data_IF_374131045647
#
_entry.id   IF_374131045647
#
_cell.length_a   1.000
_cell.length_b   1.000
_cell.length_c   1.000
_cell.angle_alpha   90.00
_cell.angle_beta   90.00
_cell.angle_gamma   90.00
#
_symmetry.space_group_name_H-M   'P 1'
#
loop_
_entity.id
_entity.type
_entity.pdbx_description
1 polymer ?
#
# COMPACT_ATOMS: atom_id res chain seq x y z
N UNK A 1 3.91 18.31 -3.11
CA UNK A 1 4.54 19.22 -4.01
C UNK A 1 4.26 19.38 -5.20
N UNK A 2 4.37 18.21 -6.57
CA UNK A 2 4.29 17.87 -7.69
C UNK A 2 2.71 18.71 -7.96
N UNK A 3 1.69 18.52 -7.34
CA UNK A 3 0.52 18.53 -7.67
C UNK A 3 0.00 20.43 -7.26
N UNK A 4 1.14 21.31 -6.30
CA UNK A 4 1.29 22.63 -5.87
C UNK A 4 1.80 23.09 -7.35
N UNK A 5 2.89 22.29 -7.50
CA UNK A 5 3.58 22.87 -8.43
C UNK A 5 2.51 22.76 -10.18
N UNK A 6 1.96 22.28 -10.57
CA UNK A 6 0.89 21.83 -11.62
C UNK A 6 0.22 23.34 -11.87
N UNK A 7 -0.44 24.01 -10.18
CA UNK A 7 -0.78 25.16 -10.20
C UNK A 7 -0.04 26.18 -10.35
N UNK A 8 0.69 26.69 -9.41
CA UNK A 8 1.99 26.85 -9.38
C UNK A 8 3.39 26.95 -9.91
N UNK A 9 3.69 27.33 -10.64
CA UNK A 9 5.13 26.66 -11.43
C UNK A 9 5.96 27.77 -10.87
N UNK A 10 6.59 27.34 -8.91
CA UNK A 10 7.03 27.78 -8.26
C UNK A 10 8.54 27.44 -9.02
N UNK A 11 9.47 28.34 -9.13
CA UNK A 11 11.09 27.52 -9.80
C UNK A 11 11.58 27.04 -8.15
N UNK A 12 11.52 27.58 -6.83
CA UNK A 12 11.81 27.37 -5.62
C UNK A 12 11.67 25.37 -5.50
N UNK A 13 10.49 25.20 -5.90
CA UNK A 13 9.41 24.02 -5.15
C UNK A 13 9.83 23.04 -6.62
N UNK A 14 10.50 23.30 -7.64
CA UNK A 14 10.71 22.27 -8.75
C UNK A 14 12.39 21.90 -8.50
N UNK A 15 13.20 23.07 -8.11
CA UNK A 15 14.78 22.41 -7.46
C UNK A 15 14.46 21.75 -6.04
N UNK A 16 13.41 21.91 -5.77
CA UNK A 16 13.40 21.31 -4.49
C UNK A 16 12.81 19.73 -4.47
N UNK A 17 12.02 19.26 -5.48
CA UNK A 17 11.11 18.29 -5.96
C UNK A 17 12.63 17.78 -6.89
N UNK A 18 13.42 17.94 -7.73
CA UNK A 18 14.71 17.84 -8.79
C UNK A 18 15.84 16.90 -7.59
N UNK A 19 15.91 17.68 -6.23
CA UNK A 19 16.77 17.67 -5.45
C UNK A 19 16.51 16.21 -4.56
N UNK A 20 15.00 16.05 -3.94
CA UNK A 20 14.63 15.32 -3.23
C UNK A 20 14.45 13.65 -4.40
N UNK A 21 14.63 13.80 -5.65
CA UNK A 21 14.30 12.92 -6.36
C UNK A 21 15.65 12.46 -7.02
N UNK A 22 16.77 12.95 -7.34
CA UNK A 22 18.11 12.61 -7.53
C UNK A 22 18.37 11.67 -6.02
N UNK A 23 18.19 11.96 -4.73
CA UNK A 23 18.20 11.21 -3.85
C UNK A 23 17.92 9.65 -3.56
N UNK A 24 16.42 9.76 -4.24
CA UNK A 24 15.24 8.40 -4.06
C UNK A 24 16.03 7.64 -5.33
N UNK A 25 16.39 7.99 -6.99
CA UNK A 25 16.76 7.47 -7.59
C UNK A 25 18.64 7.11 -7.70
N UNK A 26 19.08 7.41 -6.91
CA UNK A 26 20.29 7.33 -6.32
C UNK A 26 19.91 5.77 -5.60
N UNK A 27 19.31 5.88 -4.38
CA UNK A 27 18.76 4.66 -3.29
C UNK A 27 18.12 3.27 -4.20
N UNK A 28 17.57 3.42 -5.74
CA UNK A 28 17.04 2.31 -6.08
C UNK A 28 18.01 1.53 -6.58
N UNK A 29 17.93 0.25 -6.56
CA UNK A 29 18.97 -1.16 -7.61
C UNK A 29 18.72 -0.91 -8.33
N UNK A 30 19.61 -1.59 -9.18
CA UNK A 30 19.41 -1.98 -11.00
C UNK A 30 18.17 -2.73 -11.23
N UNK A 31 17.84 -3.54 -10.15
CA UNK A 31 16.42 -3.97 -10.63
C UNK A 31 15.62 -3.14 -10.75
N UNK A 32 15.07 -2.27 -9.84
CA UNK A 32 14.19 -1.77 -9.44
C UNK A 32 13.85 -1.41 -8.53
N UNK A 33 13.94 -2.13 -7.24
CA UNK A 33 13.83 -1.96 -5.89
C UNK A 33 14.39 -1.11 -5.11
N UNK A 34 13.57 -0.47 -4.20
CA UNK A 34 13.59 0.59 -3.54
C UNK A 34 13.23 0.21 -1.81
N UNK A 35 13.67 0.21 -1.14
CA UNK A 35 13.70 -0.30 0.28
C UNK A 35 15.36 0.23 1.24
N UNK A 36 15.38 1.22 1.52
CA UNK A 36 16.95 1.55 2.26
C UNK A 36 17.21 0.44 3.30
N UNK A 37 16.24 0.52 4.19
CA UNK A 37 16.46 -0.26 5.14
C UNK A 37 17.06 -2.20 5.42
N UNK A 38 16.44 -2.47 4.17
CA UNK A 38 16.36 -3.78 3.51
C UNK A 38 17.74 -3.63 2.87
N UNK A 39 18.36 -2.82 1.67
CA UNK A 39 19.35 -2.41 0.98
C UNK A 39 20.90 -2.52 1.76
N UNK A 40 20.26 -1.90 2.81
CA UNK A 40 21.20 -1.31 3.96
C UNK A 40 21.84 -2.87 4.60
N UNK A 41 20.85 -3.33 5.12
CA UNK A 41 21.16 -4.80 6.05
C UNK A 41 21.55 -5.12 5.05
N UNK A 42 21.28 -5.70 3.72
CA UNK A 42 21.84 -6.53 2.79
C UNK A 42 23.51 -6.13 2.53
N UNK A 43 24.00 -4.97 2.61
CA UNK A 43 25.23 -4.52 2.33
C UNK A 43 25.71 -4.78 3.53
N UNK A 44 25.34 -4.31 5.08
CA UNK A 44 26.00 -5.11 5.98
C UNK A 44 26.08 -6.40 6.11
N UNK A 45 26.02 -7.18 5.56
CA UNK A 45 25.98 -8.89 5.28
C UNK A 45 26.79 -9.05 4.28
N UNK A 46 27.31 -7.84 3.31
CA UNK A 46 28.91 -8.19 2.30
C UNK A 46 27.75 -8.49 1.26
N UNK A 47 26.65 -8.30 0.74
CA UNK A 47 26.16 -8.20 -0.60
C UNK A 47 25.98 -6.94 -0.91
N UNK A 48 26.37 -7.20 -2.64
CA UNK A 48 26.36 -5.91 -3.14
C UNK A 48 24.91 -5.24 -3.62
N UNK A 49 24.24 -4.59 -2.90
CA UNK A 49 23.06 -4.47 -2.75
C UNK A 49 22.88 -3.73 -4.50
N UNK A 50 23.63 -3.14 -5.25
CA UNK A 50 23.47 -2.34 -6.11
C UNK A 50 23.33 -3.31 -7.53
N UNK A 51 24.35 -4.31 -7.26
CA UNK A 51 23.89 -5.76 -8.69
C UNK A 51 23.39 -6.93 -7.98
N UNK A 52 22.72 -6.69 -6.77
CA UNK A 52 21.27 -7.68 -6.50
C UNK A 52 20.68 -7.76 -7.40
N UNK A 53 20.81 -9.01 -8.25
CA UNK A 53 19.59 -9.00 -9.16
C UNK A 53 18.64 -9.85 -8.62
N UNK A 54 17.67 -10.24 -9.72
CA UNK A 54 16.61 -11.12 -8.66
C UNK A 54 16.36 -12.38 -8.05
N UNK A 55 17.55 -13.36 -8.76
CA UNK A 55 17.81 -14.66 -8.49
C UNK A 55 18.36 -14.26 -6.92
N UNK A 56 18.82 -13.47 -6.53
CA UNK A 56 19.51 -13.08 -4.71
C UNK A 56 18.20 -12.69 -4.00
N UNK A 57 16.93 -12.72 -4.32
CA UNK A 57 16.29 -12.32 -3.58
C UNK A 57 16.03 -13.71 -2.17
N UNK A 58 17.26 -14.32 -1.74
CA UNK A 58 17.00 -15.27 -1.00
C UNK A 58 16.76 -14.31 0.57
N UNK A 59 15.63 -15.01 0.69
CA UNK A 59 15.00 -14.49 2.19
C UNK A 59 15.84 -15.65 3.15
N UNK A 60 16.88 -14.72 3.82
CA UNK A 60 18.04 -15.23 5.29
C UNK A 60 17.37 -15.13 6.20
N UNK A 61 16.71 -16.44 6.79
CA UNK A 61 15.66 -16.78 8.28
C UNK A 61 14.86 -17.82 7.98
N UNK A 62 14.49 -17.71 9.15
CA UNK A 62 13.68 -19.68 9.59
C UNK A 62 12.43 -19.78 9.36
N UNK A 63 11.73 -18.35 9.23
CA UNK A 63 10.16 -18.06 8.40
C UNK A 63 9.69 -16.95 7.80
N UNK A 64 8.91 -17.00 6.66
CA UNK A 64 9.04 -15.61 6.13
C UNK A 64 8.06 -15.15 6.84
N UNK A 65 7.95 -13.55 7.16
CA UNK A 65 7.20 -12.91 7.97
C UNK A 65 7.71 -12.84 9.51
N UNK A 66 8.81 -13.33 9.84
CA UNK A 66 9.32 -13.22 11.40
C UNK A 66 9.83 -12.23 11.18
N UNK A 67 10.35 -11.39 12.46
CA UNK A 67 10.97 -10.18 12.52
C UNK A 67 12.50 -10.24 12.45
N UNK A 68 13.18 -11.43 12.61
CA UNK A 68 14.58 -12.21 12.27
C UNK A 68 15.08 -11.76 10.41
N UNK A 69 13.63 -11.93 9.49
CA UNK A 69 14.08 -12.27 8.10
C UNK A 69 14.14 -11.06 7.27
N UNK A 70 15.38 -11.30 6.82
CA UNK A 70 16.21 -9.93 5.75
C UNK A 70 15.85 -10.47 4.23
N UNK A 71 15.86 -9.49 3.58
CA UNK A 71 15.32 -9.49 2.08
C UNK A 71 14.17 -8.43 2.03
N UNK A 72 13.85 -8.54 0.36
CA UNK A 72 12.90 -8.02 -0.52
C UNK A 72 11.51 -8.76 0.27
N UNK A 73 10.63 -7.76 0.83
CA UNK A 73 9.09 -8.55 1.18
C UNK A 73 9.73 -9.48 1.97
N UNK A 74 10.85 -9.84 2.91
CA UNK A 74 10.84 -10.46 3.77
C UNK A 74 9.65 -10.79 5.37
N UNK A 75 10.09 -9.29 5.23
CA UNK A 75 9.26 -8.58 7.05
C UNK A 75 8.12 -7.70 6.19
N UNK A 76 6.10 -8.30 6.45
CA UNK A 76 5.41 -7.88 6.39
C UNK A 76 5.41 -6.39 6.88
N UNK A 77 6.03 -5.72 7.85
CA UNK A 77 6.06 -4.51 8.68
C UNK A 77 6.72 -3.78 8.21
N UNK A 78 7.69 -4.18 7.36
CA UNK A 78 8.62 -2.89 6.54
C UNK A 78 7.78 -2.01 5.35
N UNK A 79 6.64 -2.42 5.07
CA UNK A 79 5.65 -1.96 4.57
C UNK A 79 6.41 -1.59 2.62
N UNK A 80 7.16 -2.40 2.38
CA UNK A 80 7.81 -2.49 1.22
C UNK A 80 6.97 -1.85 -0.10
N UNK A 81 5.79 -2.54 -0.34
CA UNK A 81 4.67 -2.28 -1.82
C UNK A 81 3.95 -1.56 -1.27
N UNK A 82 3.60 -0.98 0.15
CA UNK A 82 2.96 0.25 0.46
C UNK A 82 3.99 1.84 -0.24
N UNK A 83 5.11 1.66 0.32
CA UNK A 83 6.15 2.74 -0.15
C UNK A 83 6.69 2.68 -1.78
N UNK A 84 6.16 1.45 -2.36
CA UNK A 84 6.24 1.44 -4.13
C UNK A 84 5.14 1.99 -4.71
N UNK A 85 3.93 1.47 -3.90
CA UNK A 85 2.78 2.25 -4.20
C UNK A 85 2.67 3.63 -4.49
N UNK A 86 3.21 4.46 -3.54
CA UNK A 86 3.52 5.63 -3.64
C UNK A 86 3.96 6.27 -4.51
N UNK A 87 5.56 5.73 -4.40
CA UNK A 87 6.43 5.99 -6.00
C UNK A 87 5.71 6.29 -7.12
N UNK A 88 4.99 5.05 -7.18
CA UNK A 88 4.22 5.22 -8.61
C UNK A 88 3.47 6.43 -8.43
N UNK A 89 2.48 6.32 -7.87
CA UNK A 89 1.86 7.71 -7.68
C UNK A 89 2.23 8.81 -7.70
N UNK A 90 3.62 9.08 -7.31
CA UNK A 90 4.54 9.94 -7.04
C UNK A 90 4.79 10.80 -8.64
N UNK A 91 5.26 9.36 -8.91
CA UNK A 91 6.05 9.44 -10.36
C UNK A 91 5.10 9.93 -11.55
N UNK A 92 3.74 9.25 -11.84
CA UNK A 92 2.71 9.49 -12.24
C UNK A 92 2.51 11.36 -11.82
N UNK A 93 2.19 11.87 -11.32
CA UNK A 93 1.86 13.10 -10.41
C UNK A 93 2.87 13.85 -10.93
N UNK A 94 4.35 13.65 -10.61
CA UNK A 94 5.08 14.92 -10.82
C UNK A 94 5.36 14.64 -12.33
N UNK A 95 5.47 13.32 -13.56
CA UNK A 95 5.64 13.32 -14.63
C UNK A 95 4.44 14.68 -14.97
N UNK A 96 2.83 14.10 -14.83
CA UNK A 96 1.92 14.84 -15.36
C UNK A 96 2.17 16.70 -15.12
N UNK A 97 2.71 17.05 -14.07
CA UNK A 97 2.85 18.52 -13.45
C UNK A 97 4.33 18.88 -14.11
N UNK A 98 5.17 18.33 -14.44
CA UNK A 98 6.38 18.71 -14.78
C UNK A 98 6.32 18.47 -16.94
N UNK A 99 6.17 17.57 -16.84
CA UNK A 99 7.26 16.72 -18.01
C UNK A 99 8.43 15.92 -17.90
N UNK A 100 8.57 15.97 -16.47
CA UNK A 100 10.32 15.22 -16.31
C UNK A 100 10.42 13.69 -16.07
N UNK A 101 11.06 13.21 -16.76
CA UNK A 101 10.89 11.84 -16.37
C UNK A 101 11.44 11.00 -15.68
N UNK A 102 12.75 11.80 -14.83
CA UNK A 102 13.58 11.01 -14.29
C UNK A 102 13.23 10.30 -12.62
N UNK A 103 11.75 10.87 -11.70
CA UNK A 103 11.00 10.01 -10.89
C UNK A 103 10.10 9.20 -11.59
N UNK A 104 9.50 9.21 -12.83
CA UNK A 104 8.47 8.24 -13.47
C UNK A 104 9.58 6.94 -14.42
N UNK A 105 10.81 7.38 -14.74
CA UNK A 105 11.84 6.16 -15.08
C UNK A 105 11.62 5.22 -13.63
N UNK A 106 12.28 5.81 -12.78
CA UNK A 106 12.34 5.24 -11.40
C UNK A 106 11.29 4.19 -10.85
N UNK A 107 9.91 4.73 -10.99
CA UNK A 107 8.40 4.10 -10.59
C UNK A 107 8.31 2.98 -11.48
N UNK A 108 8.54 3.31 -13.22
CA UNK A 108 8.48 2.28 -13.76
C UNK A 108 9.81 1.06 -13.63
N UNK A 109 10.94 1.33 -13.26
CA UNK A 109 11.53 0.28 -12.96
C UNK A 109 11.11 -0.32 -11.92
N UNK A 110 10.53 0.21 -10.93
CA UNK A 110 9.97 -0.26 -8.95
C UNK A 110 8.64 -1.22 -10.11
N UNK A 111 7.77 -0.55 -10.70
CA UNK A 111 6.72 -1.27 -11.33
C UNK A 111 6.98 -2.94 -11.97
N UNK A 112 8.03 -2.77 -12.94
CA UNK A 112 8.62 -3.84 -13.48
C UNK A 112 9.49 -5.06 -12.60
N UNK A 113 9.75 -4.25 -11.62
CA UNK A 113 10.24 -5.08 -10.46
C UNK A 113 9.20 -6.31 -9.71
N UNK A 114 8.14 -5.27 -9.63
CA UNK A 114 6.88 -6.31 -8.92
C UNK A 114 6.06 -7.30 -9.95
N UNK A 115 6.07 -6.65 -11.14
CA UNK A 115 5.90 -7.60 -11.95
C UNK A 115 6.35 -8.76 -12.19
N UNK A 116 7.55 -8.83 -12.10
CA UNK A 116 8.94 -9.92 -12.20
C UNK A 116 8.73 -10.48 -10.68
N UNK A 117 8.84 -10.21 -9.19
CA UNK A 117 8.50 -10.51 -7.95
C UNK A 117 7.33 -11.38 -8.04
N UNK A 118 6.08 -11.38 -8.53
CA UNK A 118 4.67 -12.09 -8.11
C UNK A 118 5.11 -12.71 -9.57
N UNK A 119 5.59 -13.05 -10.33
CA UNK A 119 6.10 -13.95 -11.27
C UNK A 119 6.46 -15.17 -11.05
N UNK A 120 7.98 -14.71 -9.82
CA UNK A 120 8.61 -15.47 -9.87
C UNK A 120 8.91 -15.82 -8.34
N UNK A 121 8.51 -14.93 -7.86
CA UNK A 121 8.21 -15.46 -6.19
C UNK A 121 7.54 -16.88 -5.61
N UNK A 122 8.25 -17.20 -4.52
CA UNK A 122 6.99 -18.37 -3.75
C UNK A 122 5.85 -17.78 -3.24
N UNK A 123 4.81 -18.85 -3.22
CA UNK A 123 3.70 -18.32 -3.24
C UNK A 123 3.16 -17.73 -1.46
N UNK A 124 4.25 -18.36 -0.70
CA UNK A 124 4.38 -18.00 1.21
C UNK A 124 5.12 -16.40 0.53
N UNK A 125 6.25 -16.24 -0.21
CA UNK A 125 6.57 -14.87 -0.05
C UNK A 125 5.43 -13.99 -0.87
N UNK A 126 5.16 -14.10 -1.84
CA UNK A 126 4.21 -13.53 -2.79
C UNK A 126 3.01 -13.47 -2.22
N UNK A 127 2.60 -13.98 -0.72
CA UNK A 127 1.19 -14.05 0.01
C UNK A 127 1.45 -12.88 1.42
N UNK A 128 2.95 -12.92 1.94
CA UNK A 128 4.02 -12.32 2.90
C UNK A 128 3.70 -10.98 2.18
N UNK A 129 4.49 -10.53 0.76
CA UNK A 129 4.36 -9.06 0.24
C UNK A 129 2.89 -8.26 -0.32
N UNK A 130 1.64 -8.93 0.14
CA UNK A 130 0.51 -8.31 0.05
C UNK A 130 0.39 -7.08 1.21
N UNK A 131 0.23 -5.53 0.27
CA UNK A 131 0.11 -4.28 1.05
C UNK A 131 -1.13 -3.62 -0.08
N UNK A 132 -2.27 -3.59 0.29
CA UNK A 132 -3.06 -3.11 -0.71
C UNK A 132 -2.90 -1.22 -1.18
N UNK A 133 -2.05 -0.82 -1.31
CA UNK A 133 -1.96 0.43 -1.42
C UNK A 133 -1.20 0.70 -3.02
N UNK A 134 -0.36 -0.68 -3.31
CA UNK A 134 0.63 -0.60 -4.57
C UNK A 134 -0.59 -0.94 -5.41
N UNK A 135 -2.01 -1.31 -5.40
CA UNK A 135 -2.81 -1.28 -6.27
C UNK A 135 -3.29 -0.43 -6.99
N UNK A 136 -3.36 0.97 -6.82
CA UNK A 136 -3.80 2.15 -6.74
C UNK A 136 -3.14 2.56 -7.96
N UNK A 137 -0.81 2.30 -7.69
CA UNK A 137 -0.14 2.72 -8.04
C UNK A 137 -0.04 2.05 -9.42
N UNK A 138 -0.15 0.79 -9.18
CA UNK A 138 0.36 -0.01 -10.34
C UNK A 138 -1.01 0.05 -11.43
N UNK A 139 -2.53 0.31 -11.33
CA UNK A 139 -3.43 1.19 -12.51
C UNK A 139 -2.67 1.99 -12.96
N UNK A 140 -2.33 3.27 -12.31
CA UNK A 140 -1.70 4.54 -13.08
C UNK A 140 -0.58 4.34 -13.55
N UNK A 141 -0.07 3.27 -13.44
CA UNK A 141 1.31 2.96 -13.81
C UNK A 141 1.02 2.29 -15.78
N UNK A 142 -0.30 1.72 -15.18
CA UNK A 142 -0.95 1.25 -16.71
C UNK A 142 -1.39 2.32 -17.50
N UNK A 143 -2.18 3.11 -17.04
CA UNK A 143 -2.72 4.36 -17.84
C UNK A 143 -1.66 5.36 -17.91
N UNK A 144 -0.79 5.46 -17.19
CA UNK A 144 0.35 6.49 -17.66
C UNK A 144 1.44 5.54 -18.91
N UNK A 145 1.44 4.43 -18.95
CA UNK A 145 2.29 3.99 -20.10
C UNK A 145 1.62 2.49 -20.99
N UNK A 146 0.46 2.52 -20.80
CA UNK A 146 -0.43 1.65 -21.51
C UNK A 146 0.33 0.09 -21.71
N UNK A 147 1.25 -0.12 -20.42
CA UNK A 147 1.45 -1.53 -20.53
C UNK A 147 0.90 -2.25 -20.07
N UNK A 148 -0.02 -3.66 -20.58
CA UNK A 148 -0.40 -4.55 -20.48
C UNK A 148 -0.58 -5.41 -18.86
N UNK A 149 1.08 -5.46 -19.40
CA UNK A 149 1.55 -6.14 -18.17
C UNK A 149 1.49 -5.73 -16.59
N UNK A 150 1.08 -4.49 -16.72
CA UNK A 150 0.87 -3.49 -15.27
C UNK A 150 -0.67 -4.21 -15.12
N UNK A 151 -1.80 -4.05 -15.82
CA UNK A 151 -3.48 -3.94 -15.59
C UNK A 151 -3.48 -5.65 -15.13
N UNK A 152 -2.41 -6.89 -15.67
CA UNK A 152 -2.63 -7.91 -15.40
C UNK A 152 -2.03 -8.19 -13.54
N UNK A 153 -1.17 -7.42 -13.34
CA UNK A 153 -0.45 -7.53 -12.17
C UNK A 153 -1.47 -6.45 -10.89
N UNK A 154 -2.09 -6.02 -11.64
CA UNK A 154 -3.01 -5.02 -10.20
C UNK A 154 -4.12 -6.56 -10.20
N UNK A 155 -4.43 -7.02 -11.39
CA UNK A 155 -5.56 -8.12 -11.24
C UNK A 155 -5.20 -8.89 -10.18
N UNK A 156 -4.00 -9.69 -10.42
CA UNK A 156 -3.37 -10.51 -9.65
C UNK A 156 -3.30 -10.30 -8.08
N UNK A 157 -2.76 -9.04 -8.21
CA UNK A 157 -3.10 -8.81 -6.76
C UNK A 157 -4.20 -8.74 -5.94
N UNK A 158 -5.58 -8.54 -6.69
CA UNK A 158 -6.82 -8.70 -5.91
C UNK A 158 -6.96 -9.91 -6.13
N UNK A 159 -6.84 -11.12 -7.06
CA UNK A 159 -6.64 -12.79 -6.73
C UNK A 159 -5.95 -13.18 -5.73
N UNK A 160 -4.87 -12.88 -5.18
CA UNK A 160 -3.44 -13.02 -4.29
C UNK A 160 -4.29 -13.58 -2.86
N UNK A 161 -4.80 -12.58 -2.30
CA UNK A 161 -5.53 -12.08 -1.17
C UNK A 161 -6.30 -13.28 -1.00
N UNK A 162 -7.43 -13.67 -1.88
CA UNK A 162 -8.23 -15.23 -1.82
C UNK A 162 -7.34 -16.35 -1.60
N UNK A 163 -5.72 -16.39 -1.81
CA UNK A 163 -5.18 -17.53 -1.67
C UNK A 163 -4.37 -17.37 -0.33
N UNK A 164 -4.50 -16.34 0.37
CA UNK A 164 -3.86 -16.28 1.90
C UNK A 164 -3.90 -17.73 2.79
N UNK A 165 -3.27 -18.52 3.19
CA UNK A 165 -3.37 -19.16 4.24
C UNK A 165 -3.66 -18.56 5.63
N UNK A 166 -4.64 -18.53 6.67
CA UNK A 166 -4.54 -17.49 7.70
C UNK A 166 -4.60 -16.07 7.93
N UNK A 167 -4.99 -15.90 6.85
CA UNK A 167 -5.66 -14.31 6.42
C UNK A 167 -6.51 -13.36 7.80
N UNK A 168 -6.23 -12.39 8.01
CA UNK A 168 -6.90 -11.87 8.87
C UNK A 168 -7.56 -10.13 8.19
N UNK A 169 -8.93 -10.23 9.25
CA UNK A 169 -9.29 -8.91 8.52
C UNK A 169 -8.44 -7.85 8.80
N UNK A 170 -7.75 -7.69 10.06
CA UNK A 170 -6.24 -6.67 9.92
C UNK A 170 -5.75 -5.97 8.66
N UNK A 171 -5.91 -7.64 7.92
CA UNK A 171 -5.13 -7.00 5.99
C UNK A 171 -6.18 -7.32 5.17
N UNK A 172 -7.07 -6.90 5.29
CA UNK A 172 -8.57 -7.69 4.23
C UNK A 172 -8.15 -8.93 3.85
N UNK A 173 -7.64 -9.96 3.64
CA UNK A 173 -7.45 -11.14 3.60
C UNK A 173 -7.75 -12.16 4.02
N UNK A 174 -8.23 -12.60 4.86
CA UNK A 174 -9.24 -13.20 5.41
C UNK A 174 -10.48 -13.92 4.39
N UNK A 175 -10.97 -13.25 3.75
CA UNK A 175 -12.14 -13.55 2.88
C UNK A 175 -11.88 -12.74 1.64
N UNK A 176 -11.66 -13.68 0.46
CA UNK A 176 -11.50 -13.74 -0.98
C UNK A 176 -12.24 -12.07 -1.12
N UNK A 177 -11.46 -11.26 -1.69
CA UNK A 177 -12.39 -9.90 -2.21
C UNK A 177 -13.53 -9.69 -2.73
N UNK A 178 -14.21 -10.83 -3.80
CA UNK A 178 -14.89 -11.37 -4.42
C UNK A 178 -16.29 -11.67 -3.70
N UNK A 179 -15.91 -12.25 -2.68
CA UNK A 179 -17.03 -12.64 -1.52
C UNK A 179 -16.99 -11.59 -0.34
N UNK A 180 -16.68 -10.66 -0.29
CA UNK A 180 -16.52 -9.20 0.98
C UNK A 180 -18.29 -8.69 0.43
N UNK A 181 -18.37 -8.32 1.51
CA UNK A 181 -20.06 -7.53 1.47
C UNK A 181 -20.14 -6.24 2.82
N UNK A 182 -18.62 -6.28 3.48
CA UNK A 182 -18.65 -5.26 4.52
C UNK A 182 -17.03 -5.08 4.62
N UNK A 183 -16.98 -3.78 4.99
CA UNK A 183 -16.03 -3.12 5.39
C UNK A 183 -15.41 -3.81 6.87
N UNK A 184 -13.80 -4.28 6.65
CA UNK A 184 -13.74 -5.42 7.97
C UNK A 184 -12.23 -4.72 8.06
N UNK A 185 -11.27 -4.75 8.84
CA UNK A 185 -10.35 -4.59 9.74
C UNK A 185 -9.49 -3.45 9.23
N UNK A 186 -8.37 -3.13 9.15
CA UNK A 186 -7.62 -1.80 9.42
C UNK A 186 -8.30 -0.90 8.55
N UNK A 187 -8.79 0.31 9.01
CA UNK A 187 -9.50 1.37 8.06
C UNK A 187 -8.18 1.73 7.07
N UNK A 188 -7.62 2.07 6.73
CA UNK A 188 -6.29 2.78 5.95
C UNK A 188 -6.08 1.98 4.99
N UNK A 189 -5.65 0.50 5.46
CA UNK A 189 -5.94 -0.78 4.17
C UNK A 189 -6.80 -1.19 4.23
N UNK A 190 -8.12 -0.56 4.20
CA UNK A 190 -9.07 -1.28 4.11
C UNK A 190 -9.95 -0.47 2.57
N UNK A 191 -9.60 0.83 2.71
CA UNK A 191 -9.59 1.78 2.10
C UNK A 191 -8.89 1.86 0.68
N UNK A 192 -7.60 1.83 1.13
CA UNK A 192 -6.57 1.48 -0.39
C UNK A 192 -6.65 0.42 -1.03
N UNK A 193 -7.44 -0.72 -0.21
CA UNK A 193 -7.95 -1.84 -1.31
C UNK A 193 -8.90 -1.46 -2.29
N UNK A 194 -10.04 -1.05 -1.55
CA UNK A 194 -11.29 -0.63 -2.31
C UNK A 194 -11.13 0.17 -2.77
N UNK A 195 -10.43 1.73 -3.00
CA UNK A 195 -9.83 2.35 -4.37
C UNK A 195 -9.10 1.78 -5.28
N UNK A 196 -8.28 0.48 -5.36
CA UNK A 196 -7.58 0.15 -5.73
C UNK A 196 -8.22 -0.81 -6.96
N UNK A 197 -9.32 -1.37 -5.99
CA UNK A 197 -9.72 -2.41 -6.69
C UNK A 197 -11.07 -1.47 -7.64
N UNK A 198 -11.58 -0.25 -7.35
CA UNK A 198 -12.53 0.51 -8.05
C UNK A 198 -11.71 1.09 -9.48
N UNK A 199 -10.39 1.16 -9.06
CA UNK A 199 -9.47 1.25 -10.25
C UNK A 199 -9.16 0.54 -11.23
N UNK A 200 -9.35 -0.98 -10.44
CA UNK A 200 -9.26 -1.98 -11.29
C UNK A 200 -10.38 -2.81 -12.26
N UNK A 201 -11.93 -2.06 -11.78
CA UNK A 201 -12.89 -1.98 -12.06
C UNK A 201 -12.83 -1.24 -13.17
N UNK A 202 -12.28 0.18 -13.17
CA UNK A 202 -12.82 1.11 -13.79
C UNK A 202 -12.01 0.77 -15.15
N UNK A 203 -10.91 -0.08 -15.31
CA UNK A 203 -10.30 -0.65 -16.69
C UNK A 203 -10.35 -2.11 -17.08
N UNK A 204 -11.50 -2.66 -16.22
CA UNK A 204 -11.91 -3.86 -16.66
C UNK A 204 -13.03 -4.54 -16.82
N UNK A 205 -14.26 -3.57 -16.21
CA UNK A 205 -15.62 -3.64 -16.04
C UNK A 205 -16.06 -4.92 -15.39
N UNK A 206 -15.26 -5.68 -14.70
CA UNK A 206 -15.95 -6.49 -14.07
C UNK A 206 -16.72 -6.75 -12.78
N UNK A 207 -17.89 -6.25 -12.89
CA UNK A 207 -18.91 -6.29 -12.65
C UNK A 207 -19.22 -6.87 -10.88
N UNK A 208 -18.50 -7.78 -10.95
CA UNK A 208 -18.50 -8.67 -8.84
C UNK A 208 -17.78 -8.02 -8.58
N UNK A 209 -16.72 -7.25 -8.98
CA UNK A 209 -15.66 -6.18 -8.22
C UNK A 209 -16.77 -5.00 -8.34
N UNK A 210 -17.13 -4.33 -8.67
CA UNK A 210 -18.38 -3.06 -8.61
C UNK A 210 -19.74 -3.47 -7.61
N UNK A 211 -20.19 -4.78 -7.66
CA UNK A 211 -21.36 -5.16 -6.67
C UNK A 211 -20.97 -5.42 -5.26
N UNK A 212 -19.65 -5.94 -5.06
CA UNK A 212 -19.03 -5.79 -3.92
C UNK A 212 -18.61 -4.59 -3.26
N UNK A 213 -18.32 -3.61 -4.03
CA UNK A 213 -17.79 -2.32 -3.59
C UNK A 213 -19.12 -1.25 -3.56
N UNK A 214 -20.27 -1.87 -4.12
CA UNK A 214 -21.14 -0.96 -3.65
C UNK A 214 -21.91 -1.74 -2.29
N UNK A 215 -21.76 -2.58 -2.13
CA UNK A 215 -22.11 -3.61 -0.78
C UNK A 215 -21.17 -2.97 0.21
N UNK A 216 -19.90 -2.36 -0.13
CA UNK A 216 -19.05 -2.39 0.79
C UNK A 216 -19.37 -0.72 1.34
N UNK A 217 -19.74 -0.19 0.00
CA UNK A 217 -19.83 1.46 0.65
C UNK A 217 -20.71 1.58 1.36
N UNK A 218 -22.23 0.90 1.08
CA UNK A 218 -23.33 0.86 1.77
C UNK A 218 -23.10 0.58 3.42
N UNK A 219 -21.66 -0.24 3.13
CA UNK A 219 -21.36 -0.69 5.04
C UNK A 219 -20.94 0.22 5.70
N UNK A 220 -20.13 0.93 4.90
CA UNK A 220 -19.25 1.92 5.24
C UNK A 220 -20.04 3.00 5.58
N UNK A 221 -21.07 3.72 4.55
CA UNK A 221 -21.49 5.24 4.76
C UNK A 221 -23.23 4.84 5.58
N UNK A 222 -23.22 3.36 6.08
CA UNK A 222 -24.84 3.75 6.91
C UNK A 222 -24.45 2.99 8.42
N UNK A 223 -22.99 2.62 8.68
CA UNK A 223 -22.30 1.98 9.85
C UNK A 223 -21.47 2.28 10.29
N UNK A 224 -20.63 2.98 9.39
CA UNK A 224 -19.25 3.03 10.17
C UNK A 224 -17.90 4.54 9.77
N UNK A 225 -19.05 4.99 9.36
CA UNK A 225 -18.11 6.37 8.62
C UNK A 225 -19.08 7.49 9.83
N UNK A 226 -18.16 8.01 10.58
CA UNK A 226 -18.51 9.59 11.17
C UNK A 226 -18.99 10.57 10.33
N UNK A 227 -19.53 11.50 10.98
CA UNK A 227 -20.27 13.26 11.07
C UNK A 227 -19.15 13.76 10.49
N UNK A 228 -17.52 13.53 10.58
CA UNK A 228 -16.62 14.57 9.85
C UNK A 228 -16.72 13.14 8.14
N UNK A 229 -16.93 12.66 7.75
CA UNK A 229 -16.95 11.46 6.70
C UNK A 229 -15.62 10.88 6.90
N UNK A 230 -15.07 10.70 8.12
CA UNK A 230 -13.68 9.48 8.25
C UNK A 230 -14.73 8.33 9.03
N UNK A 231 -13.73 7.59 8.34
CA UNK A 231 -14.05 5.47 8.90
C UNK A 231 -12.68 5.57 10.15
N UNK A 232 -12.47 4.58 10.71
CA UNK A 232 -11.67 4.25 12.00
C UNK A 232 -11.64 3.14 12.26
N UNK A 233 -10.77 2.55 12.89
CA UNK A 233 -10.21 1.07 13.64
C UNK A 233 -10.50 1.63 15.05
N UNK A 234 -10.50 0.85 15.83
CA UNK A 234 -9.96 0.69 17.40
C UNK A 234 -8.54 1.11 17.69
N UNK A 235 -8.10 1.44 18.91
CA UNK A 235 -7.13 1.89 19.23
C UNK A 235 -6.26 0.70 18.99
N UNK A 236 -6.63 -0.21 19.21
CA UNK A 236 -5.57 -1.00 19.21
C UNK A 236 -4.96 -2.15 18.49
N UNK A 237 -5.81 -1.05 16.88
CA UNK A 237 -5.43 -1.50 15.23
C UNK A 237 -6.61 -2.23 14.78
N UNK A 238 -6.94 -3.28 15.48
CA UNK A 238 -8.34 -3.31 14.04
C UNK A 238 -9.48 -5.05 15.23
N UNK A 239 -10.46 -4.55 14.65
CA UNK A 239 -11.47 -5.74 15.44
C UNK A 239 -11.07 -7.10 15.43
N UNK A 240 -11.27 -7.99 16.58
CA UNK A 240 -11.23 -9.04 16.12
C UNK A 240 -11.55 -10.09 14.75
N UNK A 241 -10.72 -10.61 14.35
CA UNK A 241 -11.48 -11.46 13.34
C UNK A 241 -12.69 -12.21 13.18
N UNK A 242 -13.60 -11.63 11.83
CA UNK A 242 -14.92 -11.91 11.70
C UNK A 242 -16.16 -11.24 12.54
N UNK A 243 -15.41 -10.27 13.47
CA UNK A 243 -16.48 -8.94 14.31
C UNK A 243 -16.61 -7.53 13.23
N UNK A 244 -17.99 -7.68 13.37
CA UNK A 244 -18.20 -6.38 12.60
C UNK A 244 -18.06 -5.18 13.62
N UNK A 245 -16.92 -3.93 12.83
CA UNK A 245 -17.38 -2.51 14.08
C UNK A 245 -18.19 -2.15 13.89
N UNK A 246 -19.00 -1.55 14.91
CA UNK A 246 -20.05 -1.35 15.00
C UNK A 246 -19.99 0.32 15.54
N UNK A 247 -20.73 1.28 15.06
CA UNK A 247 -20.41 2.57 15.59
C UNK A 247 -20.72 2.82 17.22
N UNK A 248 -21.77 1.92 18.33
CA UNK A 248 -21.81 2.03 19.57
C UNK A 248 -20.75 2.01 20.28
N UNK A 249 -19.35 1.65 19.38
CA UNK A 249 -18.41 2.33 20.14
C UNK A 249 -17.35 3.68 19.81
N UNK A 250 -18.70 4.28 20.11
CA UNK A 250 -17.89 6.17 20.32
C UNK A 250 -17.04 6.22 20.86
N UNK A 251 -16.81 5.64 22.09
CA UNK A 251 -15.80 5.79 22.97
C UNK A 251 -14.15 4.78 22.65
N UNK A 252 -14.61 3.94 21.91
CA UNK A 252 -13.73 3.02 21.31
C UNK A 252 -12.79 4.14 19.44
N UNK A 253 -13.52 4.75 19.19
CA UNK A 253 -13.40 5.39 18.18
C UNK A 253 -12.42 6.86 18.54
N UNK A 254 -12.99 7.44 19.88
CA UNK A 254 -12.35 8.64 20.45
C UNK A 254 -11.04 7.88 21.03
N UNK A 255 -10.46 6.90 20.98
CA UNK A 255 -9.27 6.01 21.53
C UNK A 255 -8.24 5.70 20.57
N UNK A 256 -9.10 5.16 19.37
CA UNK A 256 -8.45 5.13 17.75
C UNK A 256 -7.59 6.54 17.58
N UNK A 257 -8.43 7.29 17.64
CA UNK A 257 -7.94 9.12 17.07
C UNK A 257 -7.64 10.00 18.35
N UNK A 258 -7.07 9.46 19.10
CA UNK A 258 -6.71 10.26 20.40
C UNK A 258 -5.21 10.44 20.41
N UNK A 259 -4.78 8.96 19.85
CA UNK A 259 -3.63 9.32 19.67
C UNK A 259 -2.74 9.49 18.03
N UNK A 260 -3.59 9.75 16.90
CA UNK A 260 -3.14 10.56 15.95
C UNK A 260 -3.58 11.70 15.95
N UNK A 261 -4.24 11.99 16.41
CA UNK A 261 -4.13 13.85 16.67
C UNK A 261 -3.57 14.65 17.86
N UNK A 262 -3.08 13.97 19.21
CA UNK A 262 -2.69 14.17 20.56
C UNK A 262 -3.62 15.12 21.24
N UNK A 263 -5.23 15.21 20.89
CA UNK A 263 -6.10 15.49 21.54
C UNK A 263 -6.06 15.37 23.22
N UNK A 264 -6.12 16.20 23.82
CA UNK A 264 -6.00 16.42 24.87
C UNK A 264 -7.00 15.68 25.90
N UNK A 265 -6.77 14.12 27.06
CA UNK A 265 -8.03 13.34 28.10
C UNK A 265 -8.58 14.77 28.65
N UNK A 266 -9.37 15.06 28.47
CA UNK A 266 -10.55 15.63 29.00
C UNK A 266 -11.04 14.87 30.06
N UNK A 267 -10.34 13.77 30.72
CA UNK A 267 -10.60 13.04 31.80
C UNK A 267 -9.96 13.06 32.87
N UNK A 268 -9.84 14.08 33.19
CA UNK A 268 -9.32 14.60 34.55
C UNK A 268 -9.77 15.78 35.35
N UNK A 269 -11.01 15.41 35.65
CA UNK A 269 -11.83 15.87 36.79
C UNK A 269 -13.06 15.27 36.90
N UNK A 270 -12.80 14.11 38.07
CA UNK A 270 -14.22 13.74 38.97
C UNK A 270 -13.67 12.78 39.62
N UNK A 271 -12.96 13.40 41.02
CA UNK A 271 -12.40 12.36 42.20
C UNK A 271 -12.29 13.99 43.02
N UNK A 272 -13.17 14.30 44.03
CA UNK A 272 -13.44 14.57 45.29
C UNK A 272 -14.94 13.94 46.12
#
# INVERSE_FOLDING_TARGET
MAAVYAVNKDPKLDALMDKAIAVIVKAQREDGYIHTPVIIEEKNKGVDSHKAKHEQNVVIGTKVGSADQVGAFANRLNFETYNLGHLMMAGCVHYRATGKKTLFNAAIKATDFLCHFYETASAELARNAICPSHYMGVVEMYRATGNPRYLELAKNLINIRGMVKNGTDDNQDRVPFRDQKTAMGHAVRANYLYAGVADVYAETGEKVLMDNLESIWKDIVTRKMYVTGACGALYDGTSPDGTCYEPDSIQKVHQSYGRAYQLPNSTAHNES
#
